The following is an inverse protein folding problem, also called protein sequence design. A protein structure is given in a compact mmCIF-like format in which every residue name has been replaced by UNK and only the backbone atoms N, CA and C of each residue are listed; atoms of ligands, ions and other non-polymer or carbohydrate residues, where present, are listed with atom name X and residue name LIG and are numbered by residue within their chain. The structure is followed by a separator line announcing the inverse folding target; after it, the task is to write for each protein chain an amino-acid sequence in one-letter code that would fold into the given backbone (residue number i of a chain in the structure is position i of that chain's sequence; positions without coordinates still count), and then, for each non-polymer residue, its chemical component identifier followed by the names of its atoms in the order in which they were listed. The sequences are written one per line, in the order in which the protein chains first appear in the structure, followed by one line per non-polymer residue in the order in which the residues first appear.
data_IF_449047213445
#
_entry.id   IF_449047213445
#
_cell.length_a   1.000
_cell.length_b   1.000
_cell.length_c   1.000
_cell.angle_alpha   90.00
_cell.angle_beta   90.00
_cell.angle_gamma   90.00
#
_symmetry.space_group_name_H-M   'P 1'
#
loop_
_entity.id
_entity.type
_entity.pdbx_description
1 polymer ?
#
# COMPACT_ATOMS: atom_id res chain seq x y z
N UNK A 1 -18.23 27.00 -11.72
CA UNK A 1 -18.32 27.04 -12.63
C UNK A 1 -19.19 26.60 -13.90
N UNK A 2 -19.85 25.16 -13.54
CA UNK A 2 -20.83 24.66 -13.69
C UNK A 2 -22.68 25.71 -13.86
N UNK A 3 -22.43 26.61 -12.78
CA UNK A 3 -23.36 27.83 -12.45
C UNK A 3 -23.15 28.77 -13.58
N UNK A 4 -22.09 28.81 -13.96
CA UNK A 4 -21.75 30.13 -15.05
C UNK A 4 -22.54 29.48 -15.97
N UNK A 5 -21.69 28.65 -16.86
CA UNK A 5 -21.66 27.80 -17.62
C UNK A 5 -23.26 27.84 -18.12
N UNK A 6 -24.65 27.08 -17.20
CA UNK A 6 -25.66 27.26 -17.21
C UNK A 6 -26.32 28.47 -17.84
N UNK A 7 -25.29 29.82 -16.89
CA UNK A 7 -26.23 31.05 -16.87
C UNK A 7 -26.17 31.81 -18.23
N UNK A 8 -24.69 31.28 -18.90
CA UNK A 8 -24.62 31.63 -20.08
C UNK A 8 -25.50 31.45 -21.25
N UNK A 9 -25.46 29.51 -21.07
CA UNK A 9 -26.50 28.86 -21.84
C UNK A 9 -27.83 29.37 -22.03
N UNK A 10 -28.17 29.99 -20.40
CA UNK A 10 -29.79 30.32 -20.93
C UNK A 10 -30.28 31.74 -21.18
N UNK A 11 -28.75 32.69 -20.77
CA UNK A 11 -29.70 33.92 -20.83
C UNK A 11 -28.85 34.58 -21.51
N UNK A 12 -27.88 34.44 -22.27
CA UNK A 12 -26.87 34.49 -23.16
C UNK A 12 -26.79 34.28 -24.93
N UNK A 13 -28.17 33.03 -24.91
CA UNK A 13 -27.61 32.27 -26.39
C UNK A 13 -28.62 33.12 -26.93
N UNK A 14 -28.18 33.07 -28.61
CA UNK A 14 -28.49 34.38 -29.41
C UNK A 14 -29.89 33.47 -29.77
N UNK A 15 -30.96 34.97 -30.09
CA UNK A 15 -32.43 34.21 -30.22
C UNK A 15 -32.61 34.29 -31.76
N UNK A 16 -33.72 33.91 -32.40
CA UNK A 16 -33.76 34.04 -33.74
C UNK A 16 -33.91 35.47 -34.22
N UNK A 17 -34.53 36.37 -33.04
CA UNK A 17 -34.91 37.85 -33.30
C UNK A 17 -33.72 38.87 -33.39
N UNK A 18 -32.51 38.33 -32.80
CA UNK A 18 -31.25 39.29 -32.53
C UNK A 18 -30.61 39.53 -34.20
N UNK A 19 -30.71 40.68 -33.92
CA UNK A 19 -29.60 41.32 -35.33
C UNK A 19 -28.51 41.85 -35.14
N UNK A 20 -28.32 41.95 -34.18
CA UNK A 20 -27.11 43.22 -33.79
C UNK A 20 -25.85 42.06 -33.06
N UNK A 21 -24.81 42.54 -33.17
CA UNK A 21 -23.70 41.66 -32.22
C UNK A 21 -23.56 42.16 -30.89
N UNK A 22 -23.31 41.29 -30.30
CA UNK A 22 -22.75 40.99 -28.95
C UNK A 22 -21.74 42.17 -28.23
N UNK A 23 -22.32 42.67 -27.15
CA UNK A 23 -20.44 43.67 -26.39
C UNK A 23 -19.64 42.78 -26.94
N UNK A 24 -18.45 43.54 -28.05
CA UNK A 24 -16.96 43.24 -28.09
C UNK A 24 -16.14 43.70 -26.46
N UNK A 25 -15.96 42.80 -25.35
CA UNK A 25 -14.77 43.12 -24.41
C UNK A 25 -13.97 42.34 -24.62
N UNK A 26 -12.44 42.68 -24.17
CA UNK A 26 -11.45 41.54 -24.39
C UNK A 26 -10.81 41.59 -23.35
N UNK A 27 -10.47 42.39 -22.58
CA UNK A 27 -9.94 42.69 -21.57
C UNK A 27 -10.38 43.36 -20.15
N UNK A 28 -9.89 42.64 -18.87
CA UNK A 28 -10.54 42.95 -17.98
C UNK A 28 -9.89 42.69 -16.48
N UNK A 29 -8.92 43.72 -16.14
CA UNK A 29 -7.31 43.77 -15.71
C UNK A 29 -7.98 43.61 -13.99
N UNK A 30 -8.78 44.12 -13.17
CA UNK A 30 -9.64 43.69 -11.93
C UNK A 30 -9.85 41.93 -12.08
N UNK A 31 -10.93 42.25 -13.31
CA UNK A 31 -11.64 40.71 -13.01
C UNK A 31 -10.41 39.31 -13.24
N UNK A 32 -9.28 39.81 -13.64
CA UNK A 32 -8.05 38.63 -14.35
C UNK A 32 -7.29 38.63 -13.39
N UNK A 33 -7.22 39.88 -12.50
CA UNK A 33 -6.37 39.64 -10.71
C UNK A 33 -7.31 38.99 -9.89
N UNK A 34 -8.53 38.97 -9.78
CA UNK A 34 -9.17 38.48 -8.76
C UNK A 34 -9.11 37.09 -9.39
N UNK A 35 -9.07 36.50 -10.30
CA UNK A 35 -9.30 35.08 -10.85
C UNK A 35 -7.68 34.43 -10.89
N UNK A 36 -6.60 35.42 -11.01
CA UNK A 36 -5.70 34.69 -11.02
C UNK A 36 -5.55 34.12 -9.10
N UNK A 37 -5.87 35.42 -8.31
CA UNK A 37 -5.38 35.75 -6.64
C UNK A 37 -6.26 34.77 -6.07
N UNK A 38 -7.46 34.19 -6.49
CA UNK A 38 -8.06 33.89 -5.56
C UNK A 38 -8.06 32.28 -5.54
N UNK A 39 -7.46 31.07 -7.10
CA UNK A 39 -7.16 29.71 -6.96
C UNK A 39 -6.11 29.74 -6.50
N UNK A 40 -5.29 31.04 -6.37
CA UNK A 40 -3.73 30.28 -5.86
C UNK A 40 -4.30 30.51 -4.17
N UNK A 41 -4.61 31.30 -3.47
CA UNK A 41 -4.87 31.22 -2.25
C UNK A 41 -5.50 29.99 -1.56
N UNK A 42 -6.69 29.28 -2.90
CA UNK A 42 -7.44 28.03 -2.52
C UNK A 42 -6.08 27.31 -2.49
N UNK A 43 -4.99 27.34 -3.42
CA UNK A 43 -4.37 26.27 -3.57
C UNK A 43 -3.46 26.30 -2.31
N UNK A 44 -3.06 27.63 -2.00
CA UNK A 44 -2.03 27.64 -0.74
C UNK A 44 -2.35 27.34 0.64
N UNK A 45 -3.71 27.16 0.91
CA UNK A 45 -4.65 26.71 2.14
C UNK A 45 -4.93 24.92 2.08
N UNK A 46 -5.09 24.50 1.09
CA UNK A 46 -5.13 23.15 0.33
C UNK A 46 -3.75 22.15 1.05
N UNK A 47 -2.62 23.36 0.18
CA UNK A 47 -1.39 22.38 0.15
C UNK A 47 -0.98 22.89 1.92
N UNK A 48 -1.32 23.36 2.17
CA UNK A 48 -0.94 23.42 3.89
C UNK A 48 -1.44 22.48 4.80
N UNK A 49 -2.47 21.83 4.18
CA UNK A 49 -3.36 20.70 4.84
C UNK A 49 -2.96 19.50 4.10
N UNK A 50 -2.19 19.26 2.85
CA UNK A 50 -1.78 18.47 2.25
C UNK A 50 -0.24 17.96 3.26
N UNK A 51 0.16 19.50 2.68
CA UNK A 51 2.03 18.98 4.28
C UNK A 51 1.57 18.63 5.16
N UNK A 52 0.87 19.24 6.17
CA UNK A 52 0.50 18.42 7.43
C UNK A 52 -0.03 16.75 7.64
N UNK A 53 -1.06 16.66 6.53
CA UNK A 53 -1.22 15.36 6.55
C UNK A 53 -0.14 14.25 6.10
N UNK A 54 0.70 15.16 5.23
CA UNK A 54 1.76 13.90 4.67
C UNK A 54 3.08 14.36 5.43
N UNK A 55 3.27 14.68 6.53
CA UNK A 55 4.06 14.49 6.97
C UNK A 55 3.35 13.76 8.57
N UNK A 56 2.38 13.57 8.56
CA UNK A 56 1.54 12.53 10.08
C UNK A 56 1.68 10.65 9.05
N UNK A 57 1.48 10.92 7.52
CA UNK A 57 1.38 9.85 7.21
C UNK A 57 2.84 9.22 6.70
N UNK A 58 4.15 9.91 6.62
CA UNK A 58 5.03 9.30 6.35
C UNK A 58 5.92 9.29 7.56
N UNK A 59 5.41 9.44 8.93
CA UNK A 59 6.37 9.86 9.95
C UNK A 59 6.53 8.11 10.54
N UNK A 60 7.80 7.33 10.64
CA UNK A 60 8.32 6.27 11.06
C UNK A 60 9.28 6.52 12.15
N UNK A 61 8.37 6.03 13.35
CA UNK A 61 9.39 5.58 14.50
C UNK A 61 10.06 4.34 14.94
N UNK A 62 11.36 4.86 15.71
CA UNK A 62 12.36 4.00 15.72
C UNK A 62 11.81 2.43 16.63
N UNK A 63 10.70 2.70 16.84
CA UNK A 63 10.54 1.55 18.20
C UNK A 63 8.82 0.56 17.44
N UNK A 64 9.23 0.30 16.19
CA UNK A 64 7.84 -0.50 16.36
C UNK A 64 7.01 -1.36 16.89
N UNK A 65 6.34 -1.75 17.17
CA UNK A 65 5.56 -2.87 18.20
C UNK A 65 5.62 -4.30 16.90
N UNK A 66 5.18 -4.39 15.96
CA UNK A 66 5.25 -5.29 14.84
C UNK A 66 5.76 -4.94 13.75
N UNK A 67 6.97 -5.73 12.89
CA UNK A 67 7.44 -5.37 11.66
C UNK A 67 7.20 -6.68 10.40
N UNK A 68 6.38 -6.47 9.81
CA UNK A 68 6.17 -6.96 8.74
C UNK A 68 6.93 -7.26 7.60
N UNK A 69 7.53 -7.87 7.02
CA UNK A 69 8.11 -8.13 5.69
C UNK A 69 7.09 -8.50 4.10
N UNK A 70 6.58 -7.59 3.62
CA UNK A 70 5.91 -7.98 2.31
C UNK A 70 6.90 -7.74 1.33
N UNK A 71 6.74 -9.24 0.83
CA UNK A 71 7.47 -9.65 -0.48
C UNK A 71 6.45 -10.03 -1.59
N UNK A 72 6.19 -9.00 -2.56
CA UNK A 72 5.65 -8.97 -3.92
C UNK A 72 6.05 -10.10 -4.67
N UNK A 73 5.72 -10.63 -5.33
CA UNK A 73 6.23 -11.69 -6.96
C UNK A 73 5.37 -11.69 -7.83
N UNK A 74 5.23 -12.26 -8.66
CA UNK A 74 4.59 -12.50 -10.15
C UNK A 74 3.73 -14.18 -9.85
N UNK A 75 2.96 -14.12 -9.71
CA UNK A 75 1.58 -13.49 -9.23
C UNK A 75 1.08 -13.28 -7.82
N UNK A 76 1.51 -12.87 -6.80
CA UNK A 76 1.41 -13.34 -5.51
C UNK A 76 1.65 -12.44 -4.63
N UNK A 77 1.74 -12.36 -3.35
CA UNK A 77 2.09 -12.38 -2.22
C UNK A 77 2.83 -12.93 -1.15
N UNK A 78 4.06 -13.00 -0.40
CA UNK A 78 4.66 -13.50 0.60
C UNK A 78 4.51 -12.34 1.82
N UNK A 79 4.01 -12.94 3.31
CA UNK A 79 4.21 -12.26 4.31
C UNK A 79 4.91 -12.56 5.03
N UNK A 80 6.31 -12.29 5.56
CA UNK A 80 6.83 -12.40 6.55
C UNK A 80 6.46 -11.66 8.17
N UNK A 81 7.01 -12.23 9.23
CA UNK A 81 6.91 -11.62 10.19
C UNK A 81 8.43 -11.69 10.66
N UNK A 82 8.83 -10.15 10.75
CA UNK A 82 10.53 -10.40 11.13
C UNK A 82 10.40 -9.93 12.08
N UNK A 83 10.05 -9.62 12.69
CA UNK A 83 9.58 -8.74 14.27
C UNK A 83 8.66 -8.74 15.02
N UNK A 84 8.78 -9.04 16.30
CA UNK A 84 7.10 -8.33 16.62
C UNK A 84 7.79 -8.17 18.91
N UNK A 85 8.15 -7.23 19.00
CA UNK A 85 7.94 -6.68 20.65
C UNK A 85 6.86 -5.70 20.99
N UNK A 86 6.35 -5.99 21.79
CA UNK A 86 4.99 -5.36 22.27
C UNK A 86 5.37 -4.33 23.27
N UNK A 87 4.85 -3.48 23.83
CA UNK A 87 5.41 -2.62 24.71
C UNK A 87 5.19 -2.77 25.99
N UNK A 88 4.02 -3.83 25.97
CA UNK A 88 3.78 -4.05 27.34
C UNK A 88 3.96 -5.78 27.52
N UNK A 89 4.87 -5.85 26.85
CA UNK A 89 6.04 -7.00 26.98
C UNK A 89 5.02 -8.34 26.54
N UNK A 90 4.01 -8.71 26.61
CA UNK A 90 2.92 -9.42 26.37
C UNK A 90 3.81 -10.69 25.22
N UNK A 91 4.55 -10.28 24.34
CA UNK A 91 5.47 -10.87 23.32
C UNK A 91 6.23 -10.02 22.58
N UNK A 92 7.07 -11.00 22.87
CA UNK A 92 8.84 -11.17 21.84
C UNK A 92 8.64 -12.04 21.04
N UNK A 93 9.22 -11.69 19.88
CA UNK A 93 9.56 -12.73 18.66
C UNK A 93 10.34 -11.90 18.04
N UNK A 94 11.56 -12.95 17.42
CA UNK A 94 12.44 -12.68 16.23
C UNK A 94 12.27 -13.70 15.21
N UNK A 95 12.31 -12.87 14.44
CA UNK A 95 12.25 -14.08 13.21
C UNK A 95 13.22 -14.00 12.32
N UNK A 96 13.52 -13.08 11.69
CA UNK A 96 14.54 -12.85 10.45
C UNK A 96 15.11 -14.39 10.31
N UNK A 97 15.48 -14.41 8.98
CA UNK A 97 16.42 -15.34 8.81
C UNK A 97 17.25 -15.19 7.56
N UNK A 98 18.42 -14.47 8.63
CA UNK A 98 19.44 -13.68 7.48
C UNK A 98 20.26 -14.78 7.27
N UNK A 99 20.27 -16.56 7.46
CA UNK A 99 20.98 -17.26 6.96
C UNK A 99 20.37 -17.86 5.40
N UNK A 100 19.15 -17.37 5.00
CA UNK A 100 18.73 -17.45 3.99
C UNK A 100 19.00 -16.59 3.03
N UNK A 101 18.68 -15.18 3.41
CA UNK A 101 18.98 -13.89 3.09
C UNK A 101 20.26 -14.23 2.43
N UNK A 102 21.83 -14.29 2.59
CA UNK A 102 23.06 -14.71 2.88
C UNK A 102 23.10 -15.72 1.71
N UNK A 103 22.12 -16.79 1.64
CA UNK A 103 21.89 -18.01 0.50
C UNK A 103 21.67 -17.41 -0.72
N UNK A 104 21.06 -16.48 -0.92
CA UNK A 104 20.56 -15.66 -2.30
C UNK A 104 21.73 -14.33 -2.96
N UNK A 105 22.57 -14.26 -1.80
CA UNK A 105 23.32 -13.13 -2.61
C UNK A 105 24.14 -14.08 -3.68
N UNK A 106 24.30 -12.91 -4.67
CA UNK A 106 24.81 -13.42 -5.68
C UNK A 106 26.31 -13.80 -6.22
N UNK A 107 26.83 -14.95 -6.32
CA UNK A 107 28.06 -15.40 -6.88
C UNK A 107 28.74 -14.73 -8.17
N UNK A 108 29.48 -14.63 -7.90
CA UNK A 108 30.52 -13.77 -9.03
C UNK A 108 30.09 -15.07 -10.67
N UNK A 109 29.87 -14.42 -11.65
CA UNK A 109 29.94 -15.11 -12.77
C UNK A 109 30.66 -15.65 -13.20
N UNK A 110 32.07 -16.09 -12.67
CA UNK A 110 33.25 -16.82 -13.01
C UNK A 110 34.18 -16.17 -13.00
N UNK A 111 35.62 -16.53 -13.77
CA UNK A 111 37.05 -15.99 -13.74
C UNK A 111 37.25 -15.83 -15.62
N UNK A 112 37.10 -14.46 -16.06
CA UNK A 112 38.01 -14.19 -17.17
C UNK A 112 39.24 -15.36 -17.68
N UNK A 113 39.48 -15.26 -18.59
CA UNK A 113 41.04 -15.39 -18.98
C UNK A 113 42.05 -15.62 -18.65
N UNK A 114 42.40 -14.16 -17.49
CA UNK A 114 43.41 -13.87 -16.99
C UNK A 114 43.05 -13.86 -15.36
N UNK A 115 41.97 -14.68 -14.86
CA UNK A 115 42.09 -14.85 -13.97
C UNK A 115 41.32 -13.93 -13.15
N UNK A 116 40.96 -12.99 -13.42
CA UNK A 116 39.74 -11.70 -12.75
C UNK A 116 38.80 -12.61 -12.61
N UNK A 117 38.00 -12.01 -11.68
CA UNK A 117 36.62 -12.35 -10.99
C UNK A 117 35.81 -11.52 -12.08
N UNK A 118 35.15 -12.04 -12.96
CA UNK A 118 33.82 -11.39 -13.68
C UNK A 118 32.60 -10.87 -12.64
N UNK A 119 32.66 -9.60 -12.47
CA UNK A 119 31.39 -8.95 -11.76
C UNK A 119 30.50 -8.65 -12.69
N UNK A 120 29.24 -9.03 -11.96
CA UNK A 120 28.02 -8.28 -12.60
C UNK A 120 27.78 -7.22 -13.35
N UNK A 121 26.87 -6.99 -14.19
CA UNK A 121 26.78 -5.37 -14.66
C UNK A 121 26.42 -4.33 -13.99
N UNK A 122 25.54 -4.72 -13.05
CA UNK A 122 24.49 -3.85 -11.59
C UNK A 122 25.59 -3.82 -10.33
N UNK A 123 26.45 -3.17 -10.20
CA UNK A 123 27.17 -2.39 -9.07
C UNK A 123 27.75 -3.75 -8.47
N UNK A 124 28.31 -4.25 -9.31
CA UNK A 124 29.27 -5.38 -9.36
C UNK A 124 28.21 -6.47 -9.16
N UNK A 125 27.43 -6.69 -8.86
CA UNK A 125 26.30 -8.07 -8.77
C UNK A 125 25.72 -8.33 -10.05
N UNK A 126 24.98 -9.75 -10.20
CA UNK A 126 24.32 -10.33 -10.66
C UNK A 126 23.03 -9.60 -11.63
N UNK A 127 22.42 -9.33 -12.37
CA UNK A 127 20.95 -8.96 -12.58
C UNK A 127 19.71 -9.81 -11.43
N UNK A 128 20.27 -10.76 -11.41
CA UNK A 128 19.22 -11.80 -10.88
C UNK A 128 19.67 -12.14 -9.61
N UNK A 129 20.42 -10.99 -8.73
CA UNK A 129 20.39 -10.95 -7.10
C UNK A 129 19.41 -10.45 -6.64
N UNK A 130 19.41 -11.35 -4.95
CA UNK A 130 18.20 -10.73 -4.86
C UNK A 130 18.33 -10.79 -3.35
N UNK A 131 19.19 -10.42 -3.11
CA UNK A 131 19.91 -9.99 -1.87
C UNK A 131 19.02 -8.86 -0.80
N UNK A 132 18.63 -8.25 -1.46
CA UNK A 132 17.84 -7.18 -1.04
C UNK A 132 16.19 -7.76 -0.33
N UNK A 133 15.74 -8.78 -0.35
CA UNK A 133 14.90 -9.39 -0.45
C UNK A 133 15.04 -9.69 1.46
N UNK A 134 13.82 -9.91 2.19
CA UNK A 134 14.08 -10.24 3.33
C UNK A 134 13.60 -12.11 3.46
N UNK A 135 13.26 -12.35 4.32
CA UNK A 135 13.40 -13.82 4.56
C UNK A 135 13.04 -13.61 5.69
N UNK A 136 11.84 -14.67 6.65
CA UNK A 136 11.44 -15.08 7.88
C UNK A 136 11.31 -16.36 8.23
N UNK A 137 11.13 -16.91 9.33
CA UNK A 137 11.31 -18.11 9.92
C UNK A 137 9.44 -17.97 9.76
N UNK A 138 8.32 -17.46 9.71
CA UNK A 138 7.18 -17.82 9.78
C UNK A 138 6.83 -16.48 8.78
N UNK A 139 6.34 -17.52 7.40
CA UNK A 139 5.70 -16.58 6.03
C UNK A 139 4.88 -17.65 5.83
N UNK A 140 3.90 -16.68 5.40
CA UNK A 140 2.66 -16.27 4.43
C UNK A 140 2.57 -17.01 3.02
N UNK A 141 2.41 -17.68 2.39
CA UNK A 141 2.51 -17.92 1.44
C UNK A 141 1.54 -17.82 0.58
N UNK A 142 1.32 -16.85 -0.38
CA UNK A 142 0.24 -16.90 -1.46
C UNK A 142 0.42 -18.12 -2.45
N UNK A 143 -0.55 -18.77 -2.92
CA UNK A 143 -0.76 -19.52 -4.26
C UNK A 143 -1.72 -19.18 -4.89
N UNK A 144 -1.71 -20.07 -6.45
CA UNK A 144 -2.36 -19.78 -7.36
C UNK A 144 -3.77 -20.05 -6.99
N UNK A 145 -4.13 -20.80 -5.91
CA UNK A 145 -5.43 -21.24 -5.18
C UNK A 145 -5.53 -20.65 -3.66
N UNK A 146 -4.49 -20.45 -3.42
CA UNK A 146 -5.03 -19.81 -1.65
C UNK A 146 -4.49 -18.18 -1.92
N UNK A 147 -5.48 -17.26 -0.98
CA UNK A 147 -5.27 -16.53 -1.14
C UNK A 147 -4.50 -16.25 -0.31
N UNK A 148 -2.99 -15.47 -0.07
CA UNK A 148 -2.37 -14.82 1.20
C UNK A 148 -3.19 -14.71 2.51
N UNK A 149 -3.47 -15.32 3.54
CA UNK A 149 -3.97 -13.86 5.01
C UNK A 149 -2.83 -13.68 5.60
N UNK A 150 -2.69 -12.42 5.96
CA UNK A 150 -1.87 -11.56 7.07
C UNK A 150 -3.12 -11.25 8.37
N UNK A 151 -2.31 -11.42 9.10
CA UNK A 151 -2.99 -12.04 10.59
C UNK A 151 -2.06 -10.53 11.64
N UNK A 152 -2.58 -9.33 11.69
CA UNK A 152 -2.26 -8.53 12.36
C UNK A 152 -2.64 -8.24 14.20
N UNK A 153 -2.34 -7.38 14.87
CA UNK A 153 -3.06 -7.21 15.96
C UNK A 153 -3.29 -5.92 15.66
N UNK A 154 -4.95 -5.63 16.76
CA UNK A 154 -5.54 -4.40 16.81
C UNK A 154 -4.75 -3.83 17.82
N UNK A 155 -4.41 -2.24 17.99
CA UNK A 155 -4.08 -1.15 19.04
C UNK A 155 -2.80 -1.16 18.87
N UNK A 156 -1.84 -1.86 17.73
CA UNK A 156 -0.60 -2.20 17.80
C UNK A 156 -0.10 -0.58 16.87
N UNK A 157 1.01 -1.00 16.84
CA UNK A 157 2.19 0.05 15.67
C UNK A 157 2.48 -1.19 14.92
N UNK A 158 2.57 -0.97 13.66
CA UNK A 158 2.32 -1.65 13.02
C UNK A 158 3.55 -1.71 11.46
N UNK A 159 4.67 -1.74 11.62
CA UNK A 159 5.53 -1.82 9.91
C UNK A 159 5.12 -2.22 9.02
N UNK A 160 5.61 -1.89 7.68
CA UNK A 160 5.78 -2.76 6.80
C UNK A 160 6.69 -2.30 6.20
N UNK A 161 7.39 -2.99 5.73
CA UNK A 161 9.05 -3.07 4.48
C UNK A 161 8.15 -3.96 3.17
N UNK A 162 8.09 -3.28 2.22
CA UNK A 162 7.98 -3.88 1.04
C UNK A 162 8.84 -4.14 -0.33
N UNK A 163 8.98 -5.38 -0.20
CA UNK A 163 10.19 -5.81 -1.43
C UNK A 163 9.35 -6.52 -2.71
N UNK A 164 10.08 -6.27 -3.62
CA UNK A 164 9.71 -6.97 -5.20
C UNK A 164 10.31 -7.68 -5.22
N UNK A 165 10.22 -8.86 -5.51
CA UNK A 165 11.21 -10.18 -5.85
C UNK A 165 11.35 -9.71 -8.16
N UNK A 166 10.36 -9.14 -8.24
CA UNK A 166 10.58 -8.87 -9.89
C UNK A 166 10.28 -7.81 -10.46
N UNK A 167 8.65 -7.45 -11.16
CA UNK A 167 8.39 -6.00 -11.27
C UNK A 167 7.29 -5.18 -10.47
N UNK A 168 7.02 -4.17 -10.43
CA UNK A 168 6.54 -2.93 -9.62
C UNK A 168 5.42 -3.83 -9.20
N UNK A 169 4.74 -3.75 -8.27
CA UNK A 169 3.74 -3.93 -7.61
C UNK A 169 3.36 -2.64 -6.73
N UNK A 170 1.79 -2.80 -6.36
CA UNK A 170 1.51 -1.90 -5.36
C UNK A 170 0.70 -2.58 -4.01
N UNK A 171 1.68 -2.11 -2.82
CA UNK A 171 0.61 -2.84 -1.62
C UNK A 171 -0.74 -1.98 -1.02
N UNK A 172 -1.84 -2.06 -1.83
CA UNK A 172 -3.11 -1.71 -0.82
C UNK A 172 -4.02 -2.00 -0.36
N UNK A 173 -4.45 -1.68 0.83
CA UNK A 173 -5.16 -2.41 1.72
C UNK A 173 -6.35 -0.85 1.07
N UNK A 174 -7.66 -0.59 0.71
CA UNK A 174 -8.15 0.21 0.89
C UNK A 174 -9.11 0.79 1.77
N UNK A 175 -9.44 0.52 2.91
CA UNK A 175 -9.19 0.68 4.55
C UNK A 175 -9.02 1.52 5.28
N UNK A 176 -7.63 1.42 4.64
CA UNK A 176 -6.23 2.00 5.21
C UNK A 176 -6.11 3.25 4.89
N UNK A 177 -6.82 3.79 3.49
CA UNK A 177 -6.30 4.91 2.74
C UNK A 177 -5.40 5.40 2.32
N UNK A 178 -4.68 4.19 2.18
CA UNK A 178 -2.77 4.36 1.85
C UNK A 178 -2.30 3.54 1.06
N UNK A 179 -1.43 3.59 -0.01
CA UNK A 179 -0.59 2.56 -0.93
C UNK A 179 0.73 3.14 -0.78
N UNK A 180 1.62 2.04 -1.22
CA UNK A 180 2.92 1.97 -1.25
C UNK A 180 3.47 1.15 -2.23
N UNK A 181 3.67 1.70 -3.66
CA UNK A 181 4.12 0.55 -4.46
C UNK A 181 5.38 0.11 -4.17
N UNK A 182 5.66 -1.14 -4.61
CA UNK A 182 6.20 -2.36 -3.93
C UNK A 182 7.65 -2.44 -5.00
N UNK A 183 8.57 -1.97 -5.06
CA UNK A 183 9.75 -1.61 -6.26
C UNK A 183 10.73 -2.84 -5.65
N UNK A 184 11.24 -3.08 -6.74
CA UNK A 184 12.10 -4.00 -7.01
C UNK A 184 13.74 -3.42 -6.60
N UNK A 185 14.80 -4.17 -5.76
CA UNK A 185 15.68 -3.02 -5.21
C UNK A 185 15.12 -1.73 -4.60
N UNK A 186 14.43 -1.53 -3.61
CA UNK A 186 14.12 -0.43 -3.44
C UNK A 186 14.92 0.58 -2.77
N UNK A 187 15.72 0.25 -2.33
CA UNK A 187 17.13 0.88 -1.79
C UNK A 187 18.10 1.80 -2.83
N UNK A 188 18.63 0.50 -3.92
CA UNK A 188 19.53 1.33 -5.09
C UNK A 188 18.27 2.02 -6.32
N UNK A 189 16.71 2.25 -6.29
CA UNK A 189 16.12 3.20 -6.66
C UNK A 189 15.46 4.36 -5.72
N UNK A 190 16.07 4.75 -4.63
CA UNK A 190 15.65 6.05 -4.29
C UNK A 190 14.61 5.94 -3.22
N UNK A 191 13.71 4.64 -3.57
CA UNK A 191 12.37 4.33 -2.92
C UNK A 191 12.36 4.36 -1.89
N UNK A 192 11.76 4.86 -0.35
CA UNK A 192 11.34 4.52 0.63
C UNK A 192 9.84 3.36 0.77
N UNK A 193 10.42 1.92 1.00
CA UNK A 193 9.40 1.08 0.78
C UNK A 193 9.17 0.57 1.95
N UNK A 194 9.41 1.40 3.23
CA UNK A 194 8.67 1.25 4.88
C UNK A 194 8.12 2.41 5.09
N UNK A 195 6.41 2.20 5.46
CA UNK A 195 5.58 2.93 6.04
C UNK A 195 5.27 1.97 7.73
N UNK A 196 4.78 3.23 8.13
CA UNK A 196 4.07 2.71 9.58
C UNK A 196 2.52 2.82 9.74
N UNK A 197 2.03 2.09 10.15
CA UNK A 197 0.35 2.65 11.02
C UNK A 197 0.50 2.56 12.52
N UNK A 198 0.28 3.51 12.72
CA UNK A 198 0.19 3.74 14.15
C UNK A 198 -0.54 2.79 15.11
N UNK A 199 -2.33 2.94 14.27
CA UNK A 199 -2.91 1.94 14.79
C UNK A 199 -4.10 1.43 14.02
N UNK A 200 -4.63 -0.23 14.30
CA UNK A 200 -6.14 -0.41 13.87
C UNK A 200 -6.63 -0.46 14.88
N UNK A 201 -7.94 0.09 14.76
CA UNK A 201 -9.02 -0.04 15.68
C UNK A 201 -10.32 -1.01 15.20
N UNK A 202 -10.34 -0.82 14.18
CA UNK A 202 -11.55 -1.77 13.50
C UNK A 202 -10.68 -3.52 13.38
N UNK A 203 -11.29 -4.41 14.60
CA UNK A 203 -11.26 -5.80 14.15
C UNK A 203 -11.71 -6.29 12.89
N UNK A 204 -11.67 -7.46 12.18
CA UNK A 204 -12.15 -8.44 11.23
C UNK A 204 -10.92 -8.64 10.13
N UNK A 205 -12.15 -8.62 8.51
CA UNK A 205 -10.71 -8.89 7.62
C UNK A 205 -11.19 -7.72 6.66
N UNK A 206 -9.94 -7.28 5.68
CA UNK A 206 -10.04 -6.26 5.19
C UNK A 206 -9.15 -6.71 3.70
N UNK A 207 -9.54 -6.49 2.57
CA UNK A 207 -9.42 -6.64 1.30
C UNK A 207 -7.73 -6.07 1.28
N UNK A 208 -7.19 -6.59 0.50
CA UNK A 208 -5.96 -6.20 -0.07
C UNK A 208 -5.59 -6.33 -2.04
N UNK A 209 -5.24 -5.25 -2.27
CA UNK A 209 -5.22 -5.46 -3.81
C UNK A 209 -3.98 -4.78 -4.16
N UNK A 210 -3.17 -5.93 -5.14
CA UNK A 210 -2.23 -4.97 -6.15
C UNK A 210 -3.17 -3.75 -6.84
N UNK A 211 -2.50 -2.51 -6.83
CA UNK A 211 -2.64 -1.23 -7.42
C UNK A 211 -1.82 -0.72 -8.38
N UNK A 212 -0.64 -1.75 -9.14
CA UNK A 212 0.17 -0.77 -10.02
C UNK A 212 0.45 -2.45 -10.82
N UNK A 213 0.00 -1.66 -12.87
CA UNK A 213 0.46 -2.84 -12.89
C UNK A 213 1.36 -3.96 -13.57
N UNK A 214 1.41 -4.90 -12.83
CA UNK A 214 1.99 -5.88 -12.74
C UNK A 214 2.01 -7.33 -13.89
N UNK A 215 1.21 -7.12 -14.80
CA UNK A 215 1.17 -7.95 -15.94
C UNK A 215 0.18 -8.70 -16.03
N UNK A 216 -0.18 -9.98 -16.87
CA UNK A 216 -1.40 -10.80 -16.99
C UNK A 216 -2.70 -11.18 -15.85
N UNK A 217 -1.77 -11.12 -14.94
CA UNK A 217 -2.47 -11.98 -13.56
C UNK A 217 -3.06 -10.69 -12.64
N UNK A 218 -2.51 -9.59 -12.72
CA UNK A 218 -2.00 -7.99 -12.12
C UNK A 218 -3.54 -8.61 -11.17
N UNK A 219 -5.29 -8.54 -11.80
CA UNK A 219 -6.35 -8.43 -11.17
C UNK A 219 -6.77 -9.45 -10.21
N UNK A 220 -5.54 -10.65 -10.32
CA UNK A 220 -5.66 -11.87 -9.19
C UNK A 220 -5.08 -11.33 -8.35
N UNK A 221 -3.99 -10.66 -8.17
CA UNK A 221 -2.92 -10.61 -6.92
C UNK A 221 -3.71 -9.92 -5.61
N UNK A 222 -5.04 -10.44 -5.26
CA UNK A 222 -5.80 -10.35 -4.08
C UNK A 222 -4.89 -10.30 -2.63
N UNK A 223 -4.93 -10.04 -1.55
CA UNK A 223 -4.74 -10.55 -0.01
C UNK A 223 -5.59 -10.22 0.95
N UNK A 224 -5.46 -11.17 2.07
CA UNK A 224 -6.63 -10.77 3.40
C UNK A 224 -5.76 -10.01 4.56
N UNK A 225 -6.34 -9.23 4.55
CA UNK A 225 -5.51 -8.73 6.11
C UNK A 225 -6.52 -8.45 7.32
N UNK A 226 -6.31 -9.40 7.92
CA UNK A 226 -7.00 -10.06 9.60
C UNK A 226 -6.48 -9.42 10.77
N UNK A 227 -7.51 -8.06 11.30
CA UNK A 227 -7.35 -7.75 12.65
C UNK A 227 -7.98 -8.53 13.61
N UNK A 228 -6.72 -8.76 14.36
CA UNK A 228 -7.16 -9.49 15.57
C UNK A 228 -7.06 -8.73 16.70
N UNK A 229 -7.76 -9.53 17.87
CA UNK A 229 -7.64 -8.69 19.31
C UNK A 229 -6.01 -9.51 19.56
N UNK A 230 -5.50 -8.33 20.13
CA UNK A 230 -4.24 -8.86 20.80
C UNK A 230 -4.74 -9.91 22.52
N UNK A 231 -4.55 -10.95 21.50
CA UNK A 231 -4.84 -12.40 22.93
C UNK A 231 -3.43 -13.02 23.03
N UNK A 232 -3.13 -12.54 24.63
CA UNK A 232 -1.91 -13.00 25.68
C UNK A 232 -1.07 -14.48 25.09
N UNK A 233 -2.20 -15.14 24.21
CA UNK A 233 -1.94 -16.57 23.44
C UNK A 233 -1.10 -16.44 22.62
N UNK A 234 0.16 -16.62 21.78
CA UNK A 234 1.15 -16.78 20.87
C UNK A 234 -0.09 -17.10 19.57
N UNK A 235 -0.02 -15.94 18.46
CA UNK A 235 -0.93 -16.03 17.54
C UNK A 235 -0.70 -17.23 16.91
N UNK A 236 -1.41 -17.94 16.36
CA UNK A 236 -1.53 -19.12 15.97
C UNK A 236 -0.81 -18.82 14.32
N UNK A 237 0.21 -18.77 14.36
CA UNK A 237 1.10 -18.97 13.00
C UNK A 237 1.41 -19.96 12.26
N UNK A 238 0.50 -20.70 12.66
CA UNK A 238 0.43 -22.42 12.23
C UNK A 238 0.31 -22.18 10.31
N UNK A 239 1.27 -23.13 9.55
CA UNK A 239 0.93 -23.43 8.12
C UNK A 239 -0.54 -24.20 8.15
N UNK A 240 -0.86 -23.43 6.96
CA UNK A 240 -1.92 -24.52 6.38
C UNK A 240 -3.15 -24.37 7.19
N UNK A 241 -3.93 -24.48 8.45
CA UNK A 241 -4.78 -24.93 8.62
C UNK A 241 -6.08 -23.63 9.21
N UNK A 242 -6.90 -23.51 7.85
CA UNK A 242 -7.86 -22.76 7.45
C UNK A 242 -8.46 -21.90 8.89
N UNK A 243 -8.44 -21.18 9.23
CA UNK A 243 -9.11 -20.30 9.77
C UNK A 243 -10.77 -20.06 9.19
N UNK A 244 -11.60 -20.87 9.37
CA UNK A 244 -12.73 -21.17 8.16
C UNK A 244 -13.61 -20.23 9.82
N UNK A 245 -14.40 -19.11 9.03
CA UNK A 245 -15.21 -18.64 10.37
C UNK A 245 -16.64 -19.27 10.64
N UNK A 246 -16.96 -19.13 11.68
CA UNK A 246 -17.94 -19.74 11.88
C UNK A 246 -18.98 -18.83 11.42
N UNK A 247 -19.79 -19.79 10.76
CA UNK A 247 -20.64 -18.70 10.28
C UNK A 247 -22.13 -18.24 11.26
N UNK A 248 -21.96 -16.90 11.31
CA UNK A 248 -22.68 -16.54 12.27
C UNK A 248 -24.66 -16.96 11.93
N UNK A 249 -25.04 -17.68 12.85
CA UNK A 249 -25.97 -18.27 12.75
C UNK A 249 -27.31 -17.35 11.94
N UNK A 250 -27.48 -17.25 10.95
CA UNK A 250 -28.60 -16.51 10.57
C UNK A 250 -29.66 -16.63 11.30
N UNK A 251 -30.03 -15.18 12.10
CA UNK A 251 -31.20 -15.27 13.06
C UNK A 251 -32.33 -15.35 12.57
N UNK A 252 -32.92 -16.40 11.93
CA UNK A 252 -34.58 -16.60 11.55
C UNK A 252 -35.48 -15.47 12.21
N UNK A 253 -36.16 -14.72 11.45
CA UNK A 253 -37.27 -14.13 12.27
C UNK A 253 -37.84 -15.17 12.56
N UNK A 254 -38.86 -15.23 13.40
CA UNK A 254 -39.43 -16.42 14.44
C UNK A 254 -40.72 -15.27 13.97
N UNK A 255 -41.50 -14.96 12.88
CA UNK A 255 -42.46 -14.30 13.30
C UNK A 255 -44.03 -15.13 14.04
N UNK A 256 -44.12 -14.24 15.48
CA UNK A 256 -45.21 -15.10 16.27
C UNK A 256 -46.48 -14.60 15.77
N UNK A 257 -47.20 -15.49 15.53
CA UNK A 257 -48.51 -15.26 15.22
C UNK A 257 -49.12 -14.54 16.46
N UNK A 258 -49.79 -13.43 16.31
CA UNK A 258 -50.84 -12.85 16.80
C UNK A 258 -52.13 -13.08 17.16
N UNK A 259 -52.87 -12.65 18.61
CA UNK A 259 -54.08 -13.59 18.79
C UNK A 259 -55.16 -13.34 17.62
#
# INVERSE_FOLDING_TARGET
MWGLIFWTAVFHRKKRSDADFPRQFGYNMPLELVLTVTPFLIISVLFYFTVVVQEKMLHTTKDPEVVIDVTAFQWNWKFGYQRVDFHDHTLTYDGADEARKHAVESKPEGKDAHGEELVGPVAGRNTEDRSYLNFDKIETLGTTNEIPVLVLPAGKRIEFELNSADVVHSFWVPEFLFKRDVMPNPAANNSVNVFQIEQITKTGAFVGHCAEMCGTYHAMMNFEVRVVAPTTSRPTYSNGSTVRPTPKPCRRSTSRPSP
#
